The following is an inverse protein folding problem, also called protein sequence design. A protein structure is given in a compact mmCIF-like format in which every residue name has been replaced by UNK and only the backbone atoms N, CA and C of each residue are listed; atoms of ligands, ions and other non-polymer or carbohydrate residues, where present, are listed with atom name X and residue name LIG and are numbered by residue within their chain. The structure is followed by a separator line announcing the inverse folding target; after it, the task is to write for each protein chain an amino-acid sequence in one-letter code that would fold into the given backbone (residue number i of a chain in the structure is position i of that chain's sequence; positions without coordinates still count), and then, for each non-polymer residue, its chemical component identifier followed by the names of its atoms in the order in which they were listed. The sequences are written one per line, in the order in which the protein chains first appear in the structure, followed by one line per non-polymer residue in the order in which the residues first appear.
data_IF_787132851546
#
_entry.id   IF_787132851546
#
_cell.length_a   1.000
_cell.length_b   1.000
_cell.length_c   1.000
_cell.angle_alpha   90.00
_cell.angle_beta   90.00
_cell.angle_gamma   90.00
#
_symmetry.space_group_name_H-M   'P 1'
#
loop_
_entity.id
_entity.type
_entity.pdbx_description
1 polymer ?
#
# COMPACT_ATOMS: atom_id res chain seq x y z
N UNK A 1 -25.98 -0.04 -1.82
CA UNK A 1 -24.28 -0.58 -2.30
C UNK A 1 -24.00 -1.29 -0.99
N UNK A 2 -24.03 -2.67 -0.80
CA UNK A 2 -23.89 -3.29 0.46
C UNK A 2 -22.03 -4.07 -0.09
N UNK A 3 -21.26 -3.43 1.13
CA UNK A 3 -20.16 -4.33 1.70
C UNK A 3 -20.47 -4.96 2.65
N UNK A 4 -19.95 -6.12 2.32
CA UNK A 4 -19.52 -7.21 3.22
C UNK A 4 -18.55 -8.32 2.69
N UNK A 5 -18.09 -8.74 3.90
CA UNK A 5 -17.43 -10.33 3.88
C UNK A 5 -17.54 -11.33 4.10
N UNK A 6 -17.04 -12.38 3.94
CA UNK A 6 -17.24 -13.96 4.96
C UNK A 6 -15.62 -14.16 5.03
N UNK A 7 -15.98 -14.62 6.76
CA UNK A 7 -14.68 -14.82 7.05
C UNK A 7 -14.58 -16.25 8.07
N UNK A 8 -13.81 -16.93 7.84
CA UNK A 8 -13.86 -18.34 9.12
C UNK A 8 -13.91 -17.97 10.96
N UNK A 9 -13.36 -19.09 11.41
CA UNK A 9 -13.42 -18.88 12.84
C UNK A 9 -12.16 -18.12 13.17
N UNK A 10 -11.01 -18.21 12.48
CA UNK A 10 -9.61 -17.67 12.50
C UNK A 10 -9.92 -15.96 12.08
N UNK A 11 -11.17 -15.61 11.61
CA UNK A 11 -11.20 -14.21 11.34
C UNK A 11 -10.77 -14.00 9.65
N UNK A 12 -10.21 -15.11 9.20
CA UNK A 12 -9.62 -15.00 7.80
C UNK A 12 -10.64 -14.52 6.73
N UNK A 13 -10.52 -13.99 6.02
CA UNK A 13 -11.36 -13.39 4.67
C UNK A 13 -11.38 -14.83 4.05
N UNK A 14 -12.48 -15.11 3.06
CA UNK A 14 -12.63 -15.85 2.37
C UNK A 14 -13.46 -15.26 1.12
N UNK A 15 -13.51 -16.08 -0.51
CA UNK A 15 -13.59 -15.71 -1.64
C UNK A 15 -15.53 -16.28 -1.31
N UNK A 16 -16.23 -14.89 -1.38
CA UNK A 16 -17.46 -15.18 -0.87
C UNK A 16 -18.45 -16.03 -1.60
N UNK A 17 -17.25 -16.06 -3.26
CA UNK A 17 -18.53 -16.99 -4.11
C UNK A 17 -18.68 -18.30 -3.63
N UNK A 18 -18.07 -19.21 -2.89
CA UNK A 18 -17.86 -20.46 -2.12
C UNK A 18 -19.16 -20.48 -1.18
N UNK A 19 -19.93 -19.49 -0.92
CA UNK A 19 -20.87 -19.44 -0.09
C UNK A 19 -22.29 -19.50 -0.74
N UNK A 20 -22.25 -20.22 -2.31
CA UNK A 20 -23.64 -20.10 -2.96
C UNK A 20 -24.07 -18.51 -3.24
N UNK A 21 -23.29 -17.99 -3.86
CA UNK A 21 -23.45 -16.56 -4.56
C UNK A 21 -23.42 -17.01 -5.76
N UNK A 22 -24.60 -16.89 -7.01
CA UNK A 22 -24.39 -17.23 -7.82
C UNK A 22 -24.41 -15.73 -8.95
N UNK A 23 -23.03 -15.40 -9.52
CA UNK A 23 -23.13 -14.69 -10.68
C UNK A 23 -22.97 -15.37 -12.36
N UNK A 24 -23.60 -14.49 -12.99
CA UNK A 24 -22.99 -14.92 -14.88
C UNK A 24 -21.46 -14.64 -14.69
N UNK A 25 -21.06 -15.25 -15.37
CA UNK A 25 -19.50 -15.55 -15.40
C UNK A 25 -19.01 -15.86 -16.61
N UNK A 26 -18.89 -15.96 -18.01
CA UNK A 26 -19.09 -16.53 -19.14
C UNK A 26 -17.26 -15.86 -19.71
N UNK A 27 -16.43 -14.88 -18.92
CA UNK A 27 -15.37 -14.04 -19.62
C UNK A 27 -14.05 -15.02 -18.85
N UNK A 28 -13.06 -15.14 -20.02
CA UNK A 28 -11.95 -15.90 -19.54
C UNK A 28 -10.98 -15.12 -18.75
N UNK A 29 -10.37 -15.11 -17.61
CA UNK A 29 -9.39 -14.21 -17.02
C UNK A 29 -8.39 -13.45 -18.62
N UNK A 30 -7.92 -11.86 -17.53
CA UNK A 30 -7.28 -11.28 -18.36
C UNK A 30 -6.22 -11.51 -18.30
N UNK A 31 -4.95 -11.15 -19.06
CA UNK A 31 -3.06 -11.45 -18.95
C UNK A 31 -3.32 -10.09 -19.72
N UNK A 32 -2.64 -8.81 -19.06
CA UNK A 32 -2.50 -7.81 -19.88
C UNK A 32 -0.71 -7.64 -20.17
N UNK A 33 -0.06 -8.42 -19.03
CA UNK A 33 1.73 -8.07 -18.99
C UNK A 33 2.18 -9.55 -18.61
N UNK A 34 3.30 -9.63 -19.53
CA UNK A 34 4.36 -11.10 -18.99
C UNK A 34 5.83 -10.02 -18.94
N UNK A 35 6.47 -10.86 -17.74
CA UNK A 35 7.86 -10.56 -17.00
C UNK A 35 8.78 -11.93 -17.27
N UNK A 36 9.62 -12.00 -17.01
CA UNK A 36 11.15 -12.66 -16.77
C UNK A 36 11.66 -12.29 -15.45
N UNK A 37 12.12 -12.78 -14.49
CA UNK A 37 13.16 -12.55 -13.66
C UNK A 37 14.16 -13.46 -13.48
N UNK A 38 15.81 -13.33 -13.67
CA UNK A 38 16.37 -14.02 -13.60
C UNK A 38 16.84 -13.76 -11.88
N UNK A 39 17.02 -15.11 -11.17
CA UNK A 39 17.48 -15.10 -10.08
C UNK A 39 18.05 -14.93 -9.31
N UNK A 40 19.47 -14.53 -10.14
CA UNK A 40 21.12 -14.25 -9.85
C UNK A 40 21.93 -13.47 -10.74
N UNK A 41 22.94 -13.20 -10.28
CA UNK A 41 24.04 -12.80 -11.45
C UNK A 41 24.23 -14.19 -12.68
N UNK A 42 24.21 -14.89 -12.24
CA UNK A 42 25.00 -16.57 -13.21
C UNK A 42 23.41 -16.81 -14.15
N UNK A 43 22.40 -15.78 -14.16
CA UNK A 43 21.22 -16.04 -15.10
C UNK A 43 20.77 -15.13 -16.15
N UNK A 44 20.28 -15.09 -17.02
CA UNK A 44 20.33 -14.45 -17.85
C UNK A 44 18.74 -14.55 -18.69
N UNK A 45 17.93 -13.56 -19.46
CA UNK A 45 17.08 -13.66 -20.40
C UNK A 45 17.22 -12.90 -21.52
N UNK A 46 17.38 -13.24 -22.65
CA UNK A 46 17.68 -12.23 -23.70
C UNK A 46 18.60 -11.37 -23.82
N UNK A 47 19.80 -11.73 -22.94
CA UNK A 47 21.13 -11.34 -22.37
C UNK A 47 20.98 -10.08 -21.17
N UNK A 48 19.85 -10.19 -21.01
CA UNK A 48 19.26 -9.32 -19.77
C UNK A 48 19.36 -9.51 -18.24
N UNK A 49 19.73 -8.63 -17.35
CA UNK A 49 19.57 -9.22 -16.13
C UNK A 49 18.56 -8.40 -14.89
N UNK A 50 17.81 -9.15 -14.55
CA UNK A 50 17.01 -8.60 -13.37
C UNK A 50 15.48 -8.96 -14.39
N UNK A 51 14.94 -8.15 -14.84
CA UNK A 51 13.59 -7.76 -14.76
C UNK A 51 13.68 -7.82 -16.37
N UNK A 52 12.91 -8.41 -17.01
CA UNK A 52 12.93 -8.65 -18.53
C UNK A 52 11.18 -8.21 -19.10
N UNK A 53 10.54 -7.26 -19.45
CA UNK A 53 9.56 -7.29 -19.90
C UNK A 53 9.59 -8.00 -21.43
N UNK A 54 8.22 -8.95 -21.72
CA UNK A 54 7.88 -9.89 -22.70
C UNK A 54 6.70 -9.25 -23.34
N UNK A 55 6.92 -9.25 -24.43
CA UNK A 55 5.82 -8.73 -25.67
C UNK A 55 4.78 -9.80 -25.20
N UNK A 56 3.63 -9.60 -25.19
CA UNK A 56 2.42 -10.44 -24.99
C UNK A 56 1.64 -10.56 -26.51
N UNK A 57 1.31 -11.40 -26.78
CA UNK A 57 0.55 -11.59 -28.21
C UNK A 57 -0.79 -12.73 -27.80
N UNK A 58 -1.65 -11.83 -27.90
CA UNK A 58 -3.07 -12.55 -27.71
C UNK A 58 -3.11 -13.38 -29.26
N UNK A 59 -3.79 -14.72 -28.61
CA UNK A 59 -4.09 -15.21 -29.64
C UNK A 59 -6.23 -15.21 -30.02
N UNK A 60 -6.19 -15.99 -31.05
CA UNK A 60 -7.74 -15.84 -31.25
C UNK A 60 -8.35 -16.86 -30.46
N UNK A 61 -8.17 -17.85 -29.64
CA UNK A 61 -8.13 -19.14 -28.81
C UNK A 61 -9.07 -17.96 -27.62
N UNK A 62 -8.32 -17.11 -27.02
CA UNK A 62 -8.40 -16.36 -25.61
C UNK A 62 -6.84 -16.75 -24.81
N UNK A 63 -6.28 -17.33 -25.50
CA UNK A 63 -5.26 -17.56 -24.81
C UNK A 63 -3.84 -17.12 -25.14
N UNK A 64 -2.50 -16.66 -24.58
CA UNK A 64 -1.58 -15.67 -25.16
C UNK A 64 -0.65 -16.24 -25.05
N UNK A 65 0.51 -15.51 -25.46
CA UNK A 65 1.75 -16.68 -25.78
C UNK A 65 3.00 -14.69 -26.15
N UNK A 66 4.04 -15.36 -26.54
CA UNK A 66 5.41 -13.96 -26.12
C UNK A 66 6.33 -15.15 -27.15
N UNK A 67 7.23 -13.52 -27.90
CA UNK A 67 8.13 -14.07 -28.61
C UNK A 67 9.19 -15.25 -28.12
N UNK A 68 9.74 -15.91 -28.65
CA UNK A 68 10.34 -17.04 -28.41
C UNK A 68 11.67 -16.52 -27.39
N UNK A 69 11.89 -16.54 -25.95
CA UNK A 69 12.79 -16.44 -25.80
C UNK A 69 15.03 -16.90 -25.36
N UNK A 70 15.53 -16.50 -25.15
CA UNK A 70 16.60 -17.29 -25.52
C UNK A 70 17.02 -17.04 -23.43
N UNK A 71 17.52 -18.35 -23.06
CA UNK A 71 17.85 -17.91 -21.26
C UNK A 71 18.65 -19.06 -20.82
N UNK A 72 19.50 -18.71 -20.12
CA UNK A 72 20.38 -20.03 -18.90
C UNK A 72 20.31 -19.58 -17.49
N UNK A 73 20.38 -20.53 -16.82
CA UNK A 73 20.57 -20.23 -15.00
C UNK A 73 18.81 -20.12 -14.95
N UNK A 74 19.25 -20.26 -13.59
CA UNK A 74 17.86 -20.08 -12.64
C UNK A 74 16.91 -18.65 -13.09
N UNK A 75 15.40 -18.69 -13.16
CA UNK A 75 14.98 -17.74 -13.71
C UNK A 75 13.24 -18.47 -13.32
N UNK A 76 12.69 -17.01 -13.10
CA UNK A 76 10.93 -17.16 -13.15
C UNK A 76 10.50 -16.09 -13.78
N UNK A 77 9.27 -16.16 -13.47
CA UNK A 77 8.12 -15.27 -14.40
C UNK A 77 7.15 -14.33 -13.71
N UNK A 78 6.75 -13.65 -13.93
CA UNK A 78 5.50 -12.40 -13.28
C UNK A 78 4.06 -12.54 -14.36
N UNK A 79 3.35 -12.07 -13.94
CA UNK A 79 2.63 -12.25 -14.94
C UNK A 79 1.58 -10.45 -14.43
N UNK A 80 0.54 -9.50 -15.23
CA UNK A 80 -0.53 -8.40 -14.69
C UNK A 80 -1.49 -9.44 -15.31
N UNK A 81 -2.67 -9.95 -14.37
CA UNK A 81 -3.71 -10.39 -14.73
C UNK A 81 -5.00 -9.91 -13.54
N UNK A 82 -6.15 -9.93 -14.50
CA UNK A 82 -7.68 -10.06 -13.35
C UNK A 82 -8.28 -11.24 -14.09
N UNK A 83 -9.41 -10.90 -13.06
CA UNK A 83 -10.98 -11.24 -13.85
C UNK A 83 -11.63 -10.36 -13.88
N UNK A 84 -12.91 -10.61 -14.50
CA UNK A 84 -14.11 -9.56 -14.90
C UNK A 84 -15.11 -10.17 -15.07
N UNK A 85 -16.46 -10.33 -14.61
CA UNK A 85 -17.98 -10.94 -14.46
C UNK A 85 -18.45 -10.10 -15.60
N UNK A 86 -19.82 -10.77 -16.42
CA UNK A 86 -20.28 -10.42 -17.35
C UNK A 86 -20.76 -8.95 -17.33
N UNK A 87 -21.52 -8.56 -16.03
CA UNK A 87 -22.39 -7.46 -15.57
C UNK A 87 -21.62 -6.78 -14.73
N UNK A 88 -20.05 -6.82 -15.22
CA UNK A 88 -19.59 -5.82 -14.04
C UNK A 88 -17.89 -5.63 -14.64
N UNK A 89 -17.71 -3.86 -14.83
CA UNK A 89 -16.76 -3.60 -15.60
C UNK A 89 -15.88 -3.09 -14.47
N UNK A 90 -15.79 -3.76 -12.68
CA UNK A 90 -14.69 -4.06 -12.08
C UNK A 90 -13.63 -4.94 -12.13
N UNK A 91 -12.48 -4.76 -12.16
CA UNK A 91 -11.51 -6.05 -12.21
C UNK A 91 -11.59 -6.57 -11.19
N UNK A 92 -11.62 -7.69 -10.87
CA UNK A 92 -11.83 -8.81 -9.96
C UNK A 92 -10.21 -9.47 -9.73
N UNK A 93 -10.04 -9.75 -8.39
CA UNK A 93 -8.64 -10.88 -8.26
C UNK A 93 -9.27 -12.58 -9.08
N UNK A 94 -8.45 -13.69 -9.29
CA UNK A 94 -8.47 -14.42 -9.58
C UNK A 94 -8.95 -15.41 -8.66
N UNK A 95 -9.40 -16.75 -9.40
CA UNK A 95 -9.15 -17.86 -8.49
C UNK A 95 -8.25 -18.64 -7.97
N UNK A 96 -7.42 -18.70 -9.02
CA UNK A 96 -6.03 -19.12 -8.99
C UNK A 96 -5.20 -18.95 -9.93
N UNK A 97 -3.93 -19.20 -9.76
CA UNK A 97 -2.71 -19.21 -11.01
C UNK A 97 -2.00 -20.35 -10.88
N UNK A 98 -1.64 -21.32 -11.71
CA UNK A 98 -1.05 -22.33 -11.71
C UNK A 98 0.30 -22.13 -13.06
N UNK A 99 1.25 -23.00 -12.65
CA UNK A 99 3.01 -22.77 -13.99
C UNK A 99 3.35 -24.10 -13.91
N UNK A 100 3.90 -24.26 -14.81
CA UNK A 100 4.69 -25.36 -15.55
C UNK A 100 5.48 -25.79 -16.49
N UNK A 101 6.62 -26.26 -16.41
CA UNK A 101 7.85 -26.28 -16.98
C UNK A 101 7.58 -27.63 -17.33
N UNK A 102 7.67 -27.54 -19.02
CA UNK A 102 7.53 -29.12 -19.74
C UNK A 102 6.54 -30.08 -19.37
N UNK A 103 5.23 -29.40 -18.53
CA UNK A 103 4.07 -29.89 -18.25
C UNK A 103 4.07 -30.46 -17.50
N UNK A 104 5.60 -29.71 -16.20
CA UNK A 104 5.24 -30.69 -14.88
C UNK A 104 4.73 -29.08 -13.84
N UNK A 105 4.32 -29.08 -13.13
CA UNK A 105 3.90 -27.73 -12.18
C UNK A 105 4.85 -27.46 -11.72
N UNK A 106 5.18 -26.54 -10.92
CA UNK A 106 5.95 -25.63 -10.28
C UNK A 106 5.81 -24.68 -9.28
N UNK A 107 4.47 -23.98 -9.76
CA UNK A 107 3.68 -23.32 -8.38
C UNK A 107 2.59 -23.07 -8.70
N UNK A 108 1.83 -22.96 -7.72
CA UNK A 108 0.16 -22.51 -7.50
C UNK A 108 -0.02 -21.47 -6.50
N UNK A 109 -0.69 -20.68 -6.76
CA UNK A 109 -1.54 -19.71 -6.17
C UNK A 109 -3.12 -19.84 -6.04
N UNK A 110 -3.70 -19.61 -4.68
CA UNK A 110 -4.89 -20.00 -4.36
C UNK A 110 -5.39 -18.88 -4.02
N UNK A 111 -6.50 -18.15 -4.49
CA UNK A 111 -6.71 -16.93 -4.01
C UNK A 111 -7.91 -17.44 -3.17
N UNK A 112 -8.55 -18.91 -2.46
CA UNK A 112 -9.57 -18.84 -1.67
C UNK A 112 -9.86 -18.59 -0.26
N UNK A 113 -8.48 -18.08 0.48
CA UNK A 113 -8.46 -17.33 1.62
C UNK A 113 -7.10 -16.83 1.68
N UNK A 114 -7.33 -15.72 2.43
CA UNK A 114 -6.17 -14.84 3.10
C UNK A 114 -6.08 -14.56 4.22
N UNK A 115 -4.96 -14.42 5.15
CA UNK A 115 -4.83 -13.88 6.45
C UNK A 115 -4.31 -12.79 6.32
N UNK A 116 -4.96 -11.70 7.12
CA UNK A 116 -4.39 -10.30 7.26
C UNK A 116 -3.01 -10.04 8.15
N UNK A 117 -2.76 -11.57 8.80
CA UNK A 117 -1.35 -10.85 9.58
C UNK A 117 -0.31 -11.40 8.34
N UNK A 118 -0.29 -12.17 7.19
CA UNK A 118 0.39 -12.23 6.03
C UNK A 118 0.51 -11.10 5.44
N UNK A 119 -0.25 -9.94 5.66
CA UNK A 119 -0.24 -8.59 4.07
C UNK A 119 0.82 -8.30 4.10
N UNK A 120 1.71 -8.29 5.14
CA UNK A 120 3.63 -7.78 4.50
C UNK A 120 3.75 -8.35 3.21
N UNK A 121 3.72 -9.71 3.65
CA UNK A 121 4.05 -10.53 2.33
C UNK A 121 3.90 -10.54 0.93
N UNK A 122 2.15 -9.92 1.22
CA UNK A 122 1.73 -9.68 -0.45
C UNK A 122 3.00 -8.44 -0.99
N UNK A 123 3.67 -7.41 -0.11
CA UNK A 123 4.46 -6.36 -1.04
C UNK A 123 5.50 -7.61 -1.94
N UNK A 124 5.80 -8.70 -1.47
CA UNK A 124 7.29 -9.93 -2.13
C UNK A 124 6.62 -10.84 -3.21
N UNK A 125 5.10 -11.12 -2.80
CA UNK A 125 4.35 -11.42 -4.10
C UNK A 125 4.18 -10.51 -5.26
N UNK A 126 4.10 -9.55 -4.55
CA UNK A 126 4.35 -8.71 -5.97
C UNK A 126 5.68 -7.54 -6.21
N UNK A 127 5.69 -7.41 -7.72
CA UNK A 127 6.92 -6.32 -8.19
C UNK A 127 6.71 -5.21 -7.85
N UNK A 128 7.90 -5.27 -6.40
CA UNK A 128 6.92 -3.88 -5.49
C UNK A 128 7.74 -2.57 -5.94
N UNK A 129 8.43 -2.69 -7.02
CA UNK A 129 9.18 -1.69 -7.18
C UNK A 129 8.24 -0.77 -8.69
N UNK A 130 7.64 -1.66 -9.39
CA UNK A 130 6.56 -1.47 -10.67
C UNK A 130 5.38 -1.30 -9.77
N UNK A 131 4.78 -1.60 -8.50
CA UNK A 131 4.01 -1.27 -7.67
C UNK A 131 3.54 -0.02 -7.40
N UNK A 132 5.05 0.15 -6.52
CA UNK A 132 5.50 1.63 -6.72
C UNK A 132 5.49 2.95 -7.58
N UNK A 133 5.96 2.47 -8.62
CA UNK A 133 6.13 3.53 -9.51
C UNK A 133 5.43 3.96 -10.55
N UNK A 134 5.17 2.25 -11.01
CA UNK A 134 4.15 2.47 -12.23
C UNK A 134 2.40 2.28 -11.55
N UNK A 135 2.19 1.65 -10.69
CA UNK A 135 0.78 1.18 -10.05
C UNK A 135 0.57 0.26 -11.12
N UNK A 136 1.53 -0.50 -11.12
CA UNK A 136 1.17 -2.13 -11.71
C UNK A 136 1.71 -3.15 -10.85
N UNK A 137 0.50 -3.86 -10.92
CA UNK A 137 0.71 -5.48 -9.84
C UNK A 137 0.73 -6.34 -10.83
N UNK A 138 2.44 -6.55 -10.91
CA UNK A 138 2.95 -7.60 -11.73
C UNK A 138 3.10 -8.66 -10.36
N UNK A 139 2.38 -9.69 -10.79
CA UNK A 139 2.29 -11.18 -9.90
C UNK A 139 3.26 -11.78 -9.93
N UNK A 140 4.29 -12.26 -9.25
CA UNK A 140 5.78 -13.19 -8.96
C UNK A 140 5.24 -14.47 -9.12
N UNK A 141 5.35 -15.26 -10.04
CA UNK A 141 4.83 -16.70 -10.32
C UNK A 141 5.91 -17.49 -9.43
N UNK A 142 6.25 -17.13 -8.77
CA UNK A 142 8.28 -17.86 -7.73
C UNK A 142 8.29 -17.33 -6.58
N UNK A 143 8.60 -17.32 -5.50
CA UNK A 143 8.52 -17.84 -3.95
C UNK A 143 9.90 -16.71 -3.44
N UNK A 144 10.02 -15.45 -3.33
CA UNK A 144 11.31 -15.09 -2.90
C UNK A 144 11.46 -15.75 -1.27
N UNK A 145 12.82 -15.50 -0.75
CA UNK A 145 12.91 -15.80 0.16
C UNK A 145 12.17 -14.72 1.29
N UNK A 146 11.77 -15.81 2.65
CA UNK A 146 11.31 -14.69 3.64
C UNK A 146 9.63 -14.96 3.29
N UNK A 147 9.12 -15.01 2.00
CA UNK A 147 7.65 -14.62 1.53
C UNK A 147 6.77 -16.15 2.19
N UNK A 148 6.18 -15.77 2.69
CA UNK A 148 5.54 -17.63 3.82
C UNK A 148 3.76 -16.83 3.62
N UNK A 149 3.40 -16.66 2.64
CA UNK A 149 2.02 -16.48 2.14
C UNK A 149 1.09 -18.02 2.06
N UNK A 150 0.67 -18.43 2.96
CA UNK A 150 -0.40 -19.40 2.99
C UNK A 150 -1.19 -19.89 1.59
N UNK A 151 -1.41 -18.57 0.83
CA UNK A 151 -2.18 -18.82 -0.73
C UNK A 151 -0.69 -19.80 -1.76
N UNK A 152 0.15 -20.05 -1.26
CA UNK A 152 1.02 -20.98 -1.80
C UNK A 152 0.69 -22.39 -2.27
N UNK A 153 0.94 -23.50 -2.55
CA UNK A 153 0.88 -24.47 -2.91
C UNK A 153 1.56 -25.43 -3.88
N UNK A 154 1.77 -26.72 -3.74
CA UNK A 154 2.75 -27.09 -4.96
C UNK A 154 3.40 -26.43 -5.25
N UNK A 155 4.54 -26.20 -4.66
CA UNK A 155 6.25 -25.62 -4.90
C UNK A 155 6.63 -26.43 -5.28
N UNK A 156 7.51 -26.30 -6.08
CA UNK A 156 8.63 -27.26 -6.82
C UNK A 156 9.76 -25.97 -7.25
N UNK A 157 10.91 -25.57 -6.64
CA UNK A 157 12.00 -25.04 -6.09
C UNK A 157 11.44 -23.49 -6.50
N UNK A 158 10.58 -23.19 -5.71
CA UNK A 158 9.88 -22.33 -5.54
C UNK A 158 9.45 -21.29 -6.45
N UNK A 159 8.92 -22.06 -7.31
CA UNK A 159 8.59 -21.61 -8.83
C UNK A 159 9.63 -20.97 -9.69
N UNK A 160 10.85 -21.21 -9.65
CA UNK A 160 12.17 -21.13 -10.32
C UNK A 160 11.96 -22.32 -11.29
N UNK A 161 12.96 -21.62 -12.88
CA UNK A 161 12.72 -22.84 -13.54
C UNK A 161 14.73 -22.63 -13.93
N UNK A 162 15.56 -23.90 -14.05
CA UNK A 162 16.53 -24.14 -14.61
C UNK A 162 16.66 -24.33 -15.87
N UNK A 163 17.60 -23.26 -16.66
CA UNK A 163 17.56 -23.12 -18.24
C UNK A 163 19.11 -23.81 -18.45
N UNK A 164 19.14 -24.46 -19.27
CA UNK A 164 20.44 -25.44 -19.59
C UNK A 164 20.80 -24.94 -20.95
N UNK A 165 21.77 -25.11 -21.50
CA UNK A 165 22.58 -24.69 -22.53
C UNK A 165 22.40 -25.28 -23.67
N UNK A 166 21.49 -25.30 -24.75
CA UNK A 166 21.64 -26.25 -26.15
C UNK A 166 19.67 -26.67 -26.01
N UNK A 167 19.31 -26.00 -24.50
CA UNK A 167 17.59 -26.89 -24.76
C UNK A 167 16.66 -26.50 -25.46
N UNK A 168 15.66 -26.95 -25.17
CA UNK A 168 14.17 -26.58 -25.53
C UNK A 168 13.18 -26.66 -24.91
N UNK A 169 12.35 -25.65 -24.23
CA UNK A 169 11.43 -25.99 -23.48
C UNK A 169 10.36 -25.15 -23.40
N UNK A 170 9.04 -25.63 -22.71
CA UNK A 170 7.72 -24.24 -22.94
C UNK A 170 7.67 -24.63 -21.09
N UNK A 171 7.64 -22.87 -20.54
CA UNK A 171 7.09 -22.94 -19.77
C UNK A 171 5.62 -22.06 -19.85
N UNK A 172 4.43 -22.47 -19.47
CA UNK A 172 2.99 -21.90 -19.87
C UNK A 172 2.09 -22.19 -18.05
N UNK A 173 1.78 -20.83 -17.96
CA UNK A 173 0.74 -20.44 -16.99
C UNK A 173 -0.62 -20.36 -17.46
N UNK A 174 -1.52 -20.87 -16.45
CA UNK A 174 -2.45 -21.11 -16.60
C UNK A 174 -3.50 -20.25 -15.26
N UNK A 175 -4.62 -19.42 -15.66
CA UNK A 175 -4.93 -18.01 -14.73
C UNK A 175 -6.33 -18.58 -14.87
N UNK A 176 -7.34 -18.77 -13.84
CA UNK A 176 -8.36 -19.26 -13.59
C UNK A 176 -9.21 -18.53 -12.67
N UNK A 177 -10.56 -18.52 -13.22
CA UNK A 177 -11.33 -17.03 -12.29
C UNK A 177 -12.44 -18.62 -11.48
N UNK A 178 -13.25 -18.32 -10.66
CA UNK A 178 -14.15 -18.98 -9.79
C UNK A 178 -15.10 -20.16 -10.55
N UNK A 179 -15.93 -19.37 -12.19
CA UNK A 179 -16.52 -19.69 -12.55
C UNK A 179 -16.09 -21.71 -13.27
N UNK A 180 -14.08 -20.90 -13.58
CA UNK A 180 -13.70 -21.93 -13.92
C UNK A 180 -13.25 -21.49 -15.71
N UNK A 181 -13.81 -20.18 -16.24
CA UNK A 181 -13.33 -20.18 -17.28
C UNK A 181 -11.71 -19.91 -17.24
N UNK A 182 -10.68 -20.30 -18.44
CA UNK A 182 -9.16 -19.98 -17.88
C UNK A 182 -8.85 -19.74 -19.34
N UNK A 183 -7.43 -18.98 -19.27
CA UNK A 183 -6.54 -18.35 -20.16
C UNK A 183 -5.29 -19.02 -19.52
N UNK A 184 -4.69 -19.82 -20.90
CA UNK A 184 -3.09 -19.98 -20.71
C UNK A 184 -2.29 -18.98 -21.49
N UNK A 185 -0.92 -18.76 -21.09
CA UNK A 185 0.40 -18.40 -21.31
C UNK A 185 1.54 -19.10 -21.56
N UNK A 186 2.01 -19.18 -23.18
CA UNK A 186 2.90 -19.94 -23.61
C UNK A 186 3.59 -19.55 -23.64
N UNK A 187 5.26 -19.30 -23.14
CA UNK A 187 6.78 -19.10 -23.50
C UNK A 187 7.68 -20.19 -23.96
N UNK A 188 7.99 -20.37 -25.22
CA UNK A 188 8.48 -20.76 -25.63
C UNK A 188 9.70 -20.31 -25.29
N UNK A 189 11.57 -21.57 -24.26
CA UNK A 189 12.27 -20.74 -23.86
C UNK A 189 13.26 -21.72 -24.61
N UNK A 190 14.49 -21.06 -25.32
CA UNK A 190 15.31 -21.58 -25.98
C UNK A 190 17.01 -21.32 -24.78
N UNK A 191 17.31 -22.67 -24.32
CA UNK A 191 18.24 -22.41 -23.81
C UNK A 191 19.80 -22.00 -24.25
N UNK A 192 20.50 -21.25 -24.03
CA UNK A 192 21.56 -20.18 -24.38
C UNK A 192 22.53 -19.89 -23.68
N UNK A 193 23.80 -20.11 -23.34
CA UNK A 193 24.55 -19.43 -22.21
C UNK A 193 25.02 -18.64 -23.16
N UNK A 194 25.65 -17.24 -22.69
CA UNK A 194 26.39 -16.18 -23.07
C UNK A 194 27.32 -15.96 -22.49
N UNK A 195 28.34 -14.82 -22.44
CA UNK A 195 29.28 -14.26 -21.77
C UNK A 195 28.65 -13.10 -21.21
N UNK A 196 27.43 -12.39 -21.29
CA UNK A 196 26.77 -11.48 -20.61
C UNK A 196 26.96 -11.20 -19.08
N UNK A 197 27.29 -10.39 -18.51
CA UNK A 197 27.60 -9.80 -17.54
C UNK A 197 26.16 -9.13 -16.93
N UNK A 198 26.18 -8.37 -15.62
CA UNK A 198 24.55 -7.89 -14.97
C UNK A 198 25.79 -6.72 -14.82
N UNK A 199 24.87 -5.30 -15.00
CA UNK A 199 25.38 -4.30 -14.43
C UNK A 199 26.10 -4.36 -13.10
N UNK A 200 27.27 -3.92 -12.95
CA UNK A 200 27.24 -3.36 -11.25
C UNK A 200 26.74 -2.39 -10.74
N UNK A 201 26.07 -2.77 -10.03
CA UNK A 201 25.56 -1.35 -8.88
C UNK A 201 26.41 -0.84 -8.46
N UNK A 202 26.06 0.56 -8.98
CA UNK A 202 27.12 1.25 -7.69
C UNK A 202 26.60 1.83 -6.24
N UNK A 203 27.00 1.27 -5.59
CA UNK A 203 26.68 1.20 -4.41
C UNK A 203 27.51 2.07 -3.27
N UNK A 204 28.55 2.99 -3.64
CA UNK A 204 29.86 3.73 -3.05
C UNK A 204 29.38 4.19 -2.08
N UNK A 205 28.09 4.74 -2.30
CA UNK A 205 27.64 5.93 -1.48
C UNK A 205 26.28 5.35 -0.32
N UNK A 206 26.30 3.95 -0.54
CA UNK A 206 24.74 3.33 -0.05
C UNK A 206 25.30 2.23 1.07
N UNK A 207 24.50 2.49 1.82
CA UNK A 207 24.49 1.57 3.25
C UNK A 207 24.51 0.60 3.39
N UNK A 208 25.07 -0.82 3.64
CA UNK A 208 24.14 -1.97 3.52
C UNK A 208 24.03 -2.22 5.14
N UNK A 209 22.42 -2.99 5.07
CA UNK A 209 21.64 -3.35 5.90
C UNK A 209 21.61 -4.86 5.75
N UNK A 210 22.31 -6.07 7.09
CA UNK A 210 21.55 -6.81 7.04
C UNK A 210 20.41 -7.24 7.48
N UNK A 211 19.71 -7.78 7.43
CA UNK A 211 18.41 -7.81 6.87
C UNK A 211 17.81 -8.77 8.80
N UNK A 212 18.94 -9.48 9.63
CA UNK A 212 18.10 -9.69 10.72
C UNK A 212 19.23 -9.10 12.13
N UNK A 213 19.63 -8.11 11.83
CA UNK A 213 20.23 -7.35 12.67
C UNK A 213 19.54 -6.19 12.80
N UNK A 214 19.53 -5.61 14.12
CA UNK A 214 18.76 -4.38 13.82
C UNK A 214 20.17 -3.30 13.65
N UNK A 215 19.68 -1.94 12.77
CA UNK A 215 20.41 -1.37 12.25
C UNK A 215 19.87 0.57 12.76
N UNK A 216 20.86 1.00 13.36
CA UNK A 216 20.53 2.32 13.76
C UNK A 216 21.48 3.17 12.74
N UNK A 217 21.15 4.04 11.69
CA UNK A 217 21.80 5.09 11.54
C UNK A 217 21.29 6.57 12.11
N UNK A 218 22.61 6.94 12.30
CA UNK A 218 22.77 8.51 12.73
C UNK A 218 23.45 9.34 11.70
N UNK A 219 22.69 10.59 11.32
CA UNK A 219 23.64 11.82 10.97
C UNK A 219 23.24 12.85 11.45
N UNK A 220 23.56 13.71 12.13
CA UNK A 220 23.74 15.05 12.37
C UNK A 220 22.57 15.22 13.93
N UNK A 221 21.72 15.44 13.68
CA UNK A 221 20.05 15.88 14.69
C UNK A 221 19.39 14.66 14.16
N UNK A 222 19.27 13.41 12.90
CA UNK A 222 18.66 12.65 12.86
C UNK A 222 18.96 11.40 13.26
N UNK A 223 17.88 10.57 13.76
CA UNK A 223 18.30 8.87 13.57
C UNK A 223 17.19 7.90 13.32
N UNK A 224 17.53 7.02 12.22
CA UNK A 224 16.76 6.15 12.07
C UNK A 224 17.12 4.99 12.20
N UNK A 225 16.14 3.85 13.13
CA UNK A 225 16.29 2.91 13.83
C UNK A 225 15.29 1.93 13.01
N UNK A 226 16.32 1.11 12.17
CA UNK A 226 15.43 -0.72 11.65
C UNK A 226 15.77 -1.48 12.89
N UNK A 227 14.17 -2.25 13.69
CA UNK A 227 14.64 -3.55 13.89
C UNK A 227 15.30 -4.29 13.31
N UNK A 228 15.51 -5.64 14.14
CA UNK A 228 15.86 -7.10 13.34
C UNK A 228 14.93 -7.50 11.99
N UNK A 229 14.86 -7.75 11.02
CA UNK A 229 13.81 -8.22 10.07
C UNK A 229 13.20 -7.33 9.61
N UNK A 230 13.18 -5.97 8.92
CA UNK A 230 12.90 -5.02 9.05
C UNK A 230 12.92 -4.89 7.43
N UNK A 231 13.90 -5.59 7.04
CA UNK A 231 13.36 -6.15 5.19
C UNK A 231 13.76 -7.51 5.45
N UNK A 232 13.35 -8.22 4.22
CA UNK A 232 13.03 -9.39 4.06
C UNK A 232 14.48 -10.21 3.40
N UNK A 233 14.98 -9.64 2.85
CA UNK A 233 17.20 -9.81 2.98
C UNK A 233 17.58 -8.86 3.29
N UNK A 234 18.88 -9.12 2.92
CA UNK A 234 20.08 -7.97 2.73
C UNK A 234 20.01 -7.12 2.18
N UNK A 235 20.05 -5.80 2.35
CA UNK A 235 19.83 -4.56 0.79
C UNK A 235 21.13 -3.33 1.12
N UNK A 236 21.22 -2.91 0.15
CA UNK A 236 21.99 -1.78 0.41
C UNK A 236 20.73 -0.80 0.21
N UNK A 237 20.96 0.67 1.15
CA UNK A 237 19.91 2.23 1.30
C UNK A 237 20.34 3.07 1.42
N UNK A 238 19.73 4.21 0.31
CA UNK A 238 20.24 5.18 0.82
C UNK A 238 19.97 6.00 1.96
N UNK A 239 20.73 6.88 2.72
CA UNK A 239 20.53 7.48 3.73
C UNK A 239 21.59 8.46 3.56
N UNK A 240 20.54 10.04 3.62
CA UNK A 240 21.68 11.39 3.78
C UNK A 240 20.63 12.08 4.82
N UNK A 241 21.21 13.56 5.94
CA UNK A 241 19.93 14.28 6.25
C UNK A 241 20.80 15.48 6.04
N UNK A 242 19.61 16.31 5.19
CA UNK A 242 19.90 17.59 5.28
C UNK A 242 18.81 18.53 6.02
N UNK A 243 19.84 19.25 7.02
CA UNK A 243 19.25 19.98 7.79
C UNK A 243 17.69 19.65 8.44
N UNK A 244 16.58 19.36 8.13
CA UNK A 244 15.72 19.05 8.93
C UNK A 244 14.68 18.03 7.87
N UNK A 245 15.68 17.49 7.11
CA UNK A 245 15.32 15.98 6.00
C UNK A 245 15.96 15.01 5.95
N UNK A 246 15.56 13.87 5.94
CA UNK A 246 15.87 12.64 6.15
C UNK A 246 15.50 12.26 5.05
N UNK A 247 16.58 11.69 3.81
CA UNK A 247 16.04 11.27 2.42
C UNK A 247 16.81 9.46 3.33
N UNK A 248 15.36 8.65 3.38
CA UNK A 248 15.63 6.90 3.68
C UNK A 248 15.68 6.20 1.97
N UNK A 249 16.36 6.39 1.03
CA UNK A 249 16.18 5.29 -0.18
C UNK A 249 14.90 6.00 -0.76
N UNK A 250 14.63 5.36 -1.69
CA UNK A 250 13.14 5.18 -2.77
C UNK A 250 12.39 3.98 -1.89
N UNK A 251 11.00 4.47 -1.92
CA UNK A 251 9.68 3.48 -1.73
C UNK A 251 9.99 2.50 -2.67
N UNK A 252 11.16 1.66 -3.01
CA UNK A 252 10.81 0.87 -4.00
C UNK A 252 11.28 -0.78 -3.36
N UNK A 253 11.81 -0.81 -2.12
CA UNK A 253 12.33 -1.78 -1.17
C UNK A 253 10.62 -1.69 -0.24
N UNK A 254 10.42 -3.16 -0.38
CA UNK A 254 9.26 -3.43 1.12
C UNK A 254 9.89 -3.22 2.35
N UNK A 255 9.59 -3.00 3.08
CA UNK A 255 9.21 -3.11 4.79
C UNK A 255 8.40 -4.19 5.35
N UNK A 256 9.41 -4.74 6.06
CA UNK A 256 8.60 -6.06 6.95
C UNK A 256 8.10 -5.61 8.74
N UNK A 257 9.19 -4.25 9.36
CA UNK A 257 8.49 -4.06 9.72
C UNK A 257 8.38 -2.49 10.00
N UNK A 258 7.78 -1.77 10.70
CA UNK A 258 8.22 -0.18 11.31
C UNK A 258 9.22 0.19 11.32
N UNK A 259 10.41 1.09 10.40
CA UNK A 259 11.10 2.06 10.86
C UNK A 259 10.80 3.07 12.08
N UNK A 260 11.99 3.42 13.04
CA UNK A 260 11.54 4.45 13.69
C UNK A 260 12.38 5.66 13.32
N UNK A 261 11.82 6.79 13.22
CA UNK A 261 12.36 8.15 12.99
C UNK A 261 12.36 9.01 14.34
N UNK A 262 13.64 9.50 14.30
CA UNK A 262 13.56 10.47 15.15
C UNK A 262 14.55 11.68 14.87
N UNK A 263 14.04 13.16 15.56
CA UNK A 263 14.96 14.19 14.95
C UNK A 263 14.95 14.83 16.61
N UNK A 264 16.39 15.26 17.32
CA UNK A 264 16.59 16.06 18.21
C UNK A 264 16.29 17.52 17.56
N UNK A 265 15.30 18.14 18.42
CA UNK A 265 14.89 19.51 18.27
C UNK A 265 15.35 20.79 19.06
N UNK A 266 16.59 20.67 19.90
CA UNK A 266 17.28 21.25 21.16
C UNK A 266 17.70 22.54 20.73
N UNK A 267 17.51 22.51 18.92
CA UNK A 267 18.04 23.68 18.51
C UNK A 267 16.74 24.74 18.81
N UNK A 268 15.70 24.23 18.68
CA UNK A 268 13.91 25.14 17.88
C UNK A 268 14.04 25.93 19.64
N UNK A 269 13.38 26.72 19.36
CA UNK A 269 12.73 27.68 20.79
C UNK A 269 11.23 26.88 21.47
N UNK A 270 11.32 26.72 23.03
CA UNK A 270 10.01 25.89 23.28
C UNK A 270 8.51 26.38 22.71
N UNK A 271 8.68 27.31 22.22
CA UNK A 271 7.11 28.08 21.63
C UNK A 271 7.16 27.40 20.19
N UNK A 272 8.11 26.83 19.38
CA UNK A 272 8.24 26.49 18.30
C UNK A 272 7.99 24.83 19.01
N UNK A 273 8.34 24.03 19.00
CA UNK A 273 8.72 22.74 19.98
C UNK A 273 7.31 22.02 20.43
N UNK A 274 6.41 23.07 20.34
CA UNK A 274 5.23 22.46 20.49
C UNK A 274 3.93 21.81 19.06
N UNK A 275 4.55 23.08 18.43
CA UNK A 275 4.41 22.54 17.08
C UNK A 275 4.88 21.92 15.90
N UNK A 276 5.68 21.08 16.38
CA UNK A 276 6.56 20.69 15.55
C UNK A 276 5.94 18.97 15.42
N UNK A 277 6.31 18.26 14.09
CA UNK A 277 6.03 17.09 14.07
C UNK A 277 6.92 16.41 13.08
N UNK A 278 7.21 15.08 12.41
CA UNK A 278 7.46 14.43 11.51
C UNK A 278 6.91 14.26 10.59
N UNK A 279 6.89 14.84 9.10
CA UNK A 279 5.88 14.56 7.97
C UNK A 279 6.80 13.71 7.24
N UNK A 280 5.54 12.71 6.36
CA UNK A 280 6.76 12.11 4.93
C UNK A 280 6.05 13.04 3.98
N UNK A 281 7.23 13.46 2.89
CA UNK A 281 6.94 13.96 2.01
C UNK A 281 6.69 13.21 0.72
N UNK A 282 5.21 13.33 0.10
CA UNK A 282 4.60 12.91 -0.31
C UNK A 282 4.41 13.65 -2.35
N UNK A 283 4.44 12.77 -3.01
CA UNK A 283 4.35 12.48 -4.33
C UNK A 283 5.91 13.78 -5.15
N UNK A 284 5.76 14.12 -6.50
CA UNK A 284 6.67 15.19 -6.72
C UNK A 284 6.63 15.94 -6.53
N UNK A 285 5.29 16.80 -5.68
CA UNK A 285 5.52 18.08 -5.01
C UNK A 285 5.39 18.40 -3.64
N UNK A 286 6.38 17.20 -3.02
CA UNK A 286 6.46 16.62 -1.56
C UNK A 286 5.68 17.37 -0.90
N UNK A 287 4.41 17.11 -0.69
CA UNK A 287 3.67 17.42 0.21
C UNK A 287 3.62 16.49 1.61
N UNK A 288 4.07 17.54 2.60
CA UNK A 288 4.00 16.99 3.92
C UNK A 288 2.71 16.38 4.29
N UNK A 289 2.87 14.96 4.70
CA UNK A 289 1.79 14.15 5.31
C UNK A 289 2.24 13.89 6.64
N UNK A 290 1.53 14.81 7.84
CA UNK A 290 1.66 14.10 9.17
C UNK A 290 1.74 12.83 9.37
N UNK A 291 2.71 12.24 10.01
CA UNK A 291 3.07 10.83 10.61
C UNK A 291 2.84 10.88 12.58
N UNK A 292 2.16 10.58 12.94
CA UNK A 292 1.62 10.11 14.02
C UNK A 292 3.25 10.65 15.20
N UNK A 293 3.59 12.00 15.93
CA UNK A 293 4.72 12.21 16.39
C UNK A 293 4.62 12.28 18.13
N UNK A 294 5.28 11.57 18.43
CA UNK A 294 5.27 11.65 20.15
C UNK A 294 6.81 12.51 20.49
N UNK A 295 6.84 13.08 21.07
CA UNK A 295 7.36 14.34 21.88
C UNK A 295 8.13 13.50 23.23
N UNK A 296 9.28 13.59 23.78
CA UNK A 296 9.76 13.05 24.75
C UNK A 296 10.71 14.08 24.70
N UNK A 297 10.83 15.26 25.78
CA UNK A 297 11.61 16.41 26.02
C UNK A 297 12.07 16.86 24.33
N UNK A 298 13.55 17.16 24.32
CA UNK A 298 13.76 17.78 23.02
C UNK A 298 13.81 16.45 21.65
N UNK A 299 13.22 14.97 21.78
CA UNK A 299 13.25 13.86 20.54
C UNK A 299 11.68 13.94 20.32
N UNK A 300 11.97 14.29 18.75
CA UNK A 300 10.46 13.84 18.40
C UNK A 300 10.59 12.33 17.34
N UNK A 301 9.82 12.11 17.60
CA UNK A 301 9.72 10.35 17.07
C UNK A 301 8.24 9.54 16.33
N UNK A 302 8.46 9.19 14.85
CA UNK A 302 7.50 8.69 14.44
C UNK A 302 8.20 7.39 13.99
N UNK A 303 6.76 6.84 13.43
CA UNK A 303 7.32 5.67 12.69
C UNK A 303 6.33 5.22 11.45
N UNK A 304 7.71 5.06 10.44
CA UNK A 304 7.16 4.50 9.21
C UNK A 304 7.19 3.34 8.91
N UNK A 305 6.23 2.32 7.81
CA UNK A 305 5.79 1.60 7.37
C UNK A 305 6.54 1.49 5.53
N UNK A 306 7.34 2.37 5.76
CA UNK A 306 7.25 3.03 4.39
C UNK A 306 8.86 3.21 4.39
N UNK A 307 10.26 3.25 3.23
CA UNK A 307 11.25 4.21 2.92
C UNK A 307 10.32 5.10 1.83
N UNK A 308 11.41 6.52 2.32
CA UNK A 308 10.60 7.62 1.55
C UNK A 308 11.93 8.64 1.89
N UNK A 309 11.18 9.58 1.89
CA UNK A 309 11.80 11.10 2.22
C UNK A 309 11.08 11.67 3.40
N UNK A 310 11.38 12.01 4.73
CA UNK A 310 11.00 12.95 5.66
C UNK A 310 11.28 14.12 5.78
N UNK A 311 10.20 15.09 6.90
CA UNK A 311 11.01 15.88 6.98
C UNK A 311 9.96 16.46 8.48
N UNK A 312 11.19 17.24 9.39
CA UNK A 312 10.63 18.16 10.08
C UNK A 312 9.61 19.06 9.71
N UNK A 313 8.35 18.96 10.33
CA UNK A 313 7.60 20.26 10.15
C UNK A 313 7.16 20.99 11.26
N UNK A 314 6.70 22.42 10.83
CA UNK A 314 6.24 23.37 11.46
C UNK A 314 5.31 23.62 11.18
N UNK A 315 3.66 23.57 12.28
CA UNK A 315 2.32 23.67 12.05
C UNK A 315 1.73 24.70 13.42
N UNK A 316 1.13 25.73 12.83
CA UNK A 316 0.97 26.96 13.71
C UNK A 316 -0.35 26.98 13.09
N UNK A 317 -1.26 27.11 12.33
CA UNK A 317 -2.23 27.42 11.85
C UNK A 317 -3.46 26.41 12.25
N UNK A 318 -4.63 27.29 13.01
CA UNK A 318 -5.50 26.67 13.68
C UNK A 318 -6.53 26.05 12.34
N UNK A 319 -7.22 24.58 12.71
CA UNK A 319 -8.39 24.27 11.71
C UNK A 319 -9.32 25.17 11.29
N UNK A 320 -9.81 25.12 10.20
CA UNK A 320 -10.66 26.19 10.02
C UNK A 320 -12.38 24.98 9.58
N UNK A 321 -12.92 25.86 10.53
CA UNK A 321 -14.81 25.60 10.70
C UNK A 321 -15.56 26.50 9.85
N UNK A 322 -16.59 25.75 9.11
CA UNK A 322 -17.02 26.32 8.27
C UNK A 322 -18.54 25.67 8.42
N UNK A 323 -19.62 26.73 8.46
CA UNK A 323 -20.91 25.90 8.67
C UNK A 323 -21.77 25.49 6.86
N UNK A 324 -22.57 24.48 6.97
CA UNK A 324 -22.46 24.09 5.42
C UNK A 324 -24.21 23.74 5.25
N UNK A 325 -25.21 24.07 6.20
CA UNK A 325 -26.26 24.08 6.01
C UNK A 325 -27.16 25.14 6.77
N UNK A 326 -26.29 26.04 7.30
CA UNK A 326 -26.90 27.06 8.89
C UNK A 326 -25.95 28.38 8.67
N UNK A 327 -26.61 29.27 9.31
CA UNK A 327 -26.21 30.49 9.79
C UNK A 327 -26.45 31.16 10.59
N UNK A 328 -25.58 31.63 11.63
CA UNK A 328 -25.94 32.22 12.68
C UNK A 328 -27.43 33.03 12.79
N UNK A 329 -28.30 32.59 13.66
CA UNK A 329 -30.03 33.05 14.10
C UNK A 329 -30.46 32.43 12.75
N UNK A 330 -29.95 31.32 12.46
CA UNK A 330 -31.14 30.65 11.29
C UNK A 330 -32.00 29.64 12.07
N UNK A 331 -33.40 29.19 11.34
CA UNK A 331 -34.19 28.67 12.16
C UNK A 331 -34.24 27.16 11.09
N UNK A 332 -33.84 26.08 11.85
CA UNK A 332 -33.58 24.79 11.56
C UNK A 332 -34.63 23.75 11.34
N UNK A 333 -35.77 23.98 12.02
CA UNK A 333 -36.91 22.77 12.74
C UNK A 333 -37.40 22.03 11.44
N UNK A 334 -36.94 22.32 9.54
CA UNK A 334 -37.20 21.66 8.54
C UNK A 334 -35.80 20.24 8.30
N UNK A 335 -34.69 20.92 9.00
CA UNK A 335 -33.48 20.17 8.74
C UNK A 335 -33.58 18.94 9.80
N UNK A 336 -33.20 17.59 8.75
CA UNK A 336 -32.68 16.84 9.48
C UNK A 336 -31.34 16.62 10.43
N UNK A 337 -30.62 17.47 9.76
CA UNK A 337 -29.30 17.33 10.32
C UNK A 337 -28.25 19.01 10.39
N UNK A 338 -27.74 18.86 11.28
CA UNK A 338 -26.39 20.31 10.88
C UNK A 338 -25.17 19.48 10.80
N UNK A 339 -24.87 20.35 9.70
CA UNK A 339 -23.71 20.14 9.54
C UNK A 339 -22.59 21.30 9.22
N UNK A 340 -21.06 20.32 9.74
CA UNK A 340 -20.01 21.66 9.41
C UNK A 340 -18.85 21.10 8.60
N UNK A 341 -18.25 22.24 8.18
CA UNK A 341 -16.87 21.26 7.29
C UNK A 341 -15.57 21.41 7.86
N UNK A 342 -14.90 21.21 8.70
CA UNK A 342 -13.50 21.01 9.32
C UNK A 342 -12.17 20.61 8.13
N UNK A 343 -11.31 21.29 8.20
CA UNK A 343 -10.52 21.34 7.26
C UNK A 343 -9.40 21.89 8.20
N UNK A 344 -8.08 21.28 7.68
CA UNK A 344 -6.81 21.64 8.26
C UNK A 344 -5.45 21.40 6.67
N UNK A 345 -4.93 22.31 6.75
CA UNK A 345 -3.73 21.87 5.54
C UNK A 345 -2.61 21.25 5.63
N UNK A 346 -2.45 21.15 7.50
CA UNK A 346 -0.88 20.30 8.03
C UNK A 346 -0.92 19.10 8.26
N UNK A 347 -1.19 19.36 9.54
CA UNK A 347 -0.68 18.37 10.51
C UNK A 347 -1.98 16.93 10.55
N UNK A 348 -3.49 17.85 10.46
CA UNK A 348 -4.43 17.42 10.21
C UNK A 348 -5.35 17.50 11.40
N UNK A 349 -6.73 17.22 11.35
CA UNK A 349 -7.21 16.92 12.40
C UNK A 349 -7.18 15.99 13.87
N UNK A 350 -7.03 16.19 14.48
CA UNK A 350 -6.31 15.66 15.63
C UNK A 350 -7.85 14.75 16.49
N UNK A 351 -8.89 16.33 16.75
CA UNK A 351 -10.13 16.02 17.96
C UNK A 351 -10.83 17.18 17.36
N UNK A 352 -12.09 16.81 18.00
CA UNK A 352 -13.22 17.98 17.73
C UNK A 352 -14.20 17.35 19.06
N UNK A 353 -14.78 18.25 19.56
CA UNK A 353 -15.84 18.58 20.39
C UNK A 353 -16.92 19.78 20.32
N UNK A 354 -18.21 19.14 20.44
CA UNK A 354 -19.12 20.46 19.66
C UNK A 354 -20.35 20.04 21.22
N UNK A 355 -21.16 20.93 21.61
CA UNK A 355 -21.67 20.88 22.78
C UNK A 355 -23.17 22.11 22.27
N UNK A 356 -24.27 21.72 22.63
CA UNK A 356 -25.36 22.51 22.42
C UNK A 356 -25.71 22.52 24.04
N UNK A 357 -25.82 24.24 24.13
CA UNK A 357 -26.62 24.62 25.78
C UNK A 357 -25.65 24.16 26.72
N UNK A 358 -24.51 23.91 26.44
CA UNK A 358 -23.26 22.93 26.91
C UNK A 358 -23.62 21.64 27.19
N UNK A 359 -24.43 21.10 26.82
CA UNK A 359 -24.41 19.76 26.63
C UNK A 359 -23.68 19.26 25.54
N UNK A 360 -23.12 18.57 25.36
CA UNK A 360 -22.15 17.49 24.51
C UNK A 360 -23.19 16.84 23.59
N UNK A 361 -22.68 17.07 22.57
CA UNK A 361 -23.52 16.13 21.41
C UNK A 361 -22.54 15.13 20.24
N UNK A 362 -22.71 13.82 19.89
CA UNK A 362 -21.89 13.53 19.01
C UNK A 362 -22.30 13.76 17.40
N UNK A 363 -21.15 13.79 16.74
CA UNK A 363 -21.31 14.78 15.59
C UNK A 363 -20.35 13.51 15.28
N UNK A 364 -20.90 12.81 13.69
CA UNK A 364 -20.33 11.81 13.10
C UNK A 364 -18.99 12.56 11.88
N UNK A 365 -18.22 12.46 12.00
CA UNK A 365 -17.24 12.81 11.71
C UNK A 365 -17.01 12.06 9.84
N UNK A 366 -17.03 12.41 8.61
CA UNK A 366 -17.16 11.95 7.16
C UNK A 366 -15.74 11.95 6.63
N UNK A 367 -14.80 11.75 6.80
CA UNK A 367 -12.89 11.82 6.31
C UNK A 367 -13.15 12.31 4.65
N UNK A 368 -13.80 11.70 4.11
CA UNK A 368 -13.49 12.12 2.71
C UNK A 368 -13.94 12.83 2.41
N UNK A 369 -15.14 14.00 2.66
CA UNK A 369 -15.75 15.11 2.59
C UNK A 369 -15.43 16.14 3.52
N UNK A 370 -14.23 15.82 4.51
CA UNK A 370 -14.30 16.79 5.70
C UNK A 370 -15.47 17.06 6.71
N UNK A 371 -16.48 16.09 6.77
CA UNK A 371 -17.71 16.87 7.52
C UNK A 371 -18.05 16.12 8.44
N UNK A 372 -18.34 17.15 9.74
CA UNK A 372 -19.29 16.96 10.90
C UNK A 372 -20.70 16.93 10.51
N UNK A 373 -21.82 15.74 10.97
CA UNK A 373 -22.72 16.01 11.17
C UNK A 373 -23.88 15.01 12.46
N UNK A 374 -24.47 16.41 12.72
CA UNK A 374 -25.14 15.89 14.10
C UNK A 374 -26.65 15.66 13.75
N UNK A 375 -27.45 14.56 14.09
CA UNK A 375 -28.75 14.54 13.85
C UNK A 375 -29.28 15.28 14.99
N UNK A 376 -30.48 15.88 14.30
CA UNK A 376 -31.52 16.13 15.21
C UNK A 376 -32.48 15.25 16.52
N UNK A 377 -32.57 14.10 15.84
CA UNK A 377 -33.27 13.11 15.65
C UNK A 377 -32.56 12.13 17.62
N UNK A 378 -31.20 12.64 17.71
CA UNK A 378 -31.36 12.00 18.58
C UNK A 378 -31.82 13.02 20.18
N UNK A 379 -31.99 13.86 19.86
CA UNK A 379 -33.18 14.80 20.77
C UNK A 379 -32.23 14.62 21.97
N UNK A 380 -31.04 15.49 21.86
CA UNK A 380 -30.79 16.15 22.84
C UNK A 380 -30.87 17.57 23.52
N UNK A 381 -31.86 18.37 22.28
CA UNK A 381 -32.31 19.12 22.11
C UNK A 381 -33.95 19.68 22.74
N UNK A 382 -34.54 20.88 23.53
CA UNK A 382 -36.08 20.78 23.68
C UNK A 382 -35.87 22.04 23.72
N UNK A 383 -34.73 23.18 23.46
CA UNK A 383 -35.38 24.10 23.53
C UNK A 383 -35.48 25.13 22.56
N UNK A 384 -36.14 26.07 22.24
CA UNK A 384 -36.42 26.98 20.97
C UNK A 384 -35.28 28.04 20.38
N UNK A 385 -34.15 28.43 21.24
CA UNK A 385 -32.80 28.51 20.86
C UNK A 385 -32.36 27.95 21.38
N UNK A 386 -31.28 27.87 20.60
CA UNK A 386 -29.59 26.42 21.28
C UNK A 386 -28.52 27.06 20.46
N UNK A 387 -27.49 27.36 21.35
CA UNK A 387 -25.96 27.77 21.34
C UNK A 387 -25.18 26.58 20.86
N UNK A 388 -24.77 26.54 19.84
CA UNK A 388 -23.81 25.59 19.00
C UNK A 388 -22.31 25.95 19.73
N UNK A 389 -21.31 24.76 20.48
CA UNK A 389 -20.25 25.38 20.44
C UNK A 389 -19.61 24.51 19.64
N UNK A 390 -18.59 24.69 19.17
CA UNK A 390 -17.45 23.31 18.60
C UNK A 390 -15.45 23.56 18.49
N UNK A 391 -15.57 23.02 19.05
CA UNK A 391 -13.78 23.46 18.77
C UNK A 391 -13.17 22.22 18.38
N UNK A 392 -12.48 22.68 17.37
CA UNK A 392 -11.74 21.53 16.62
C UNK A 392 -9.91 21.80 16.62
N UNK A 393 -9.18 20.83 16.82
CA UNK A 393 -7.86 20.64 17.55
C UNK A 393 -7.10 20.19 16.61
N UNK A 394 -6.10 20.31 15.70
CA UNK A 394 -5.02 19.58 15.12
C UNK A 394 -4.27 18.90 15.70
N UNK A 395 -3.12 17.67 14.65
CA UNK A 395 -2.46 17.15 15.55
C UNK A 395 -1.24 17.64 16.75
N UNK A 396 -1.09 18.85 16.30
CA UNK A 396 0.06 19.57 17.21
C UNK A 396 -0.54 20.46 18.54
N UNK A 397 -1.72 20.89 18.28
CA UNK A 397 -2.69 21.44 19.35
C UNK A 397 -3.07 22.80 18.88
N UNK A 398 -2.97 23.30 17.84
CA UNK A 398 -3.69 24.50 17.57
C UNK A 398 -5.05 24.09 17.52
N UNK A 399 -5.99 25.05 17.79
CA UNK A 399 -7.80 24.99 17.68
C UNK A 399 -8.33 26.35 17.48
N UNK A 400 -9.50 25.86 17.06
CA UNK A 400 -10.29 26.85 16.37
C UNK A 400 -11.68 26.55 17.32
N UNK A 401 -12.27 27.61 17.40
CA UNK A 401 -13.59 27.46 18.15
C UNK A 401 -14.79 28.31 17.49
N UNK A 402 -15.86 27.36 16.75
CA UNK A 402 -16.85 28.10 16.22
C UNK A 402 -18.43 27.82 17.51
N UNK A 403 -18.60 29.25 17.14
CA UNK A 403 -20.00 29.78 18.20
C UNK A 403 -20.92 30.19 17.14
N UNK A 404 -22.34 29.35 17.36
CA UNK A 404 -23.50 29.99 16.65
C UNK A 404 -24.76 29.70 17.04
N UNK A 405 -25.71 30.67 17.23
CA UNK A 405 -27.02 30.53 17.64
C UNK A 405 -27.60 29.91 16.59
N UNK A 406 -28.72 28.85 16.69
CA UNK A 406 -29.58 28.48 15.63
C UNK A 406 -31.58 28.31 16.59
N UNK A 407 -32.34 28.21 15.89
CA UNK A 407 -33.77 28.20 16.25
C UNK A 407 -34.13 26.99 15.96
N UNK A 408 -35.09 25.88 16.63
CA UNK A 408 -36.10 24.90 16.33
C UNK A 408 -37.12 25.26 17.28
N UNK A 409 -37.93 24.34 16.44
CA UNK A 409 -39.47 23.86 17.44
C UNK A 409 -40.18 23.17 17.12
#
# INVERSE_FOLDING_TARGET
HLHFEIRDKEERPMNPMLFGIDIQDSKVPTVSDVYAYTKDENSHVNDQFGRVELRLIPLKTGDYTVEGITAFGEIGFGIVSYDQLDLASNHNGLNSIETFFNGNKKFQMDFNRFSFDESRHINRFLDYELHKTKKTDVQKLFVQKGNTLSMYSDLDDEGYITVEDSTSSVYKIRVKDYKGNEAWVSIPVTGKKTDAKPETLDTKDQIYIFADQPTNLNDKNATVYFPSNSFYEDTFINFRVNSDTIFLHKDIIPLQKNVTLQFDISNYKDSEKDHLYIAELLGYKKRPSYLTTKRKENILTASSNALGTYALTLDIEAPKIVPINFQDGKWLSKYRYLKLKITDDLSGIGNYRATINGKWILMEYEYKNNTLTFDFNDNVITDTKNELKLIVTDNVGNSSTFEATFFRK
#
